data_IF_495674286152
#
_entry.id   IF_495674286152
#
_cell.length_a   1.000
_cell.length_b   1.000
_cell.length_c   1.000
_cell.angle_alpha   90.00
_cell.angle_beta   90.00
_cell.angle_gamma   90.00
#
_symmetry.space_group_name_H-M   'P 1'
#
loop_
_entity.id
_entity.type
_entity.pdbx_description
1 polymer ?
#
# COMPACT_ATOMS: atom_id res chain seq x y z
N UNK A 1 -10.85 -42.68 -41.16
CA UNK A 1 -10.76 -42.79 -39.56
C UNK A 1 -9.53 -41.68 -39.19
N UNK A 2 -10.02 -40.72 -38.56
CA UNK A 2 -10.15 -39.40 -38.83
C UNK A 2 -8.72 -38.12 -38.57
N UNK A 3 -8.66 -37.10 -39.40
CA UNK A 3 -7.77 -36.27 -39.87
C UNK A 3 -8.27 -35.28 -38.46
N UNK A 4 -7.67 -34.87 -37.45
CA UNK A 4 -7.41 -34.38 -36.29
C UNK A 4 -6.84 -33.05 -36.51
N UNK A 5 -7.44 -32.06 -36.94
CA UNK A 5 -7.85 -30.75 -36.98
C UNK A 5 -7.87 -30.14 -34.97
N UNK A 6 -6.95 -30.43 -34.35
CA UNK A 6 -6.99 -29.49 -32.79
C UNK A 6 -7.34 -28.10 -33.21
N UNK A 7 -8.34 -27.82 -33.67
CA UNK A 7 -8.49 -26.46 -33.47
C UNK A 7 -8.64 -26.08 -32.04
N UNK A 8 -7.30 -25.22 -31.90
CA UNK A 8 -6.75 -24.62 -30.01
C UNK A 8 -8.17 -23.49 -30.40
N UNK A 9 -9.65 -23.47 -29.09
CA UNK A 9 -10.25 -22.22 -29.47
C UNK A 9 -8.97 -21.49 -28.52
N UNK A 10 -8.64 -20.53 -28.51
CA UNK A 10 -7.70 -19.42 -27.36
C UNK A 10 -9.02 -19.09 -27.46
N UNK A 11 -9.02 -19.44 -25.82
CA UNK A 11 -10.47 -18.63 -24.91
C UNK A 11 -9.38 -17.43 -25.11
N UNK A 12 -10.03 -15.96 -24.99
CA UNK A 12 -9.66 -15.38 -24.39
C UNK A 12 -10.67 -15.21 -22.74
N UNK A 13 -9.61 -15.40 -21.90
CA UNK A 13 -9.38 -15.25 -20.56
C UNK A 13 -9.57 -13.40 -20.36
N UNK A 14 -10.53 -12.51 -21.34
CA UNK A 14 -10.89 -11.48 -20.60
C UNK A 14 -11.37 -11.40 -19.45
N UNK A 15 -9.95 -11.25 -18.50
CA UNK A 15 -9.93 -10.90 -16.37
C UNK A 15 -11.09 -9.91 -16.71
N UNK A 16 -12.76 -9.54 -16.36
CA UNK A 16 -13.47 -8.35 -16.25
C UNK A 16 -12.43 -7.78 -14.99
N UNK A 17 -11.59 -7.03 -15.26
CA UNK A 17 -10.85 -5.73 -14.33
C UNK A 17 -12.52 -5.19 -13.87
N UNK A 18 -12.56 -5.05 -12.72
CA UNK A 18 -13.48 -4.11 -12.34
C UNK A 18 -12.90 -3.01 -11.97
N UNK A 19 -12.71 -1.97 -12.84
CA UNK A 19 -12.53 -0.76 -12.06
C UNK A 19 -13.35 0.25 -11.74
N UNK A 20 -13.25 1.26 -10.67
CA UNK A 20 -14.06 1.83 -9.97
C UNK A 20 -13.55 3.59 -10.26
N UNK A 21 -14.82 4.29 -10.96
CA UNK A 21 -14.88 5.56 -11.26
C UNK A 21 -15.65 6.70 -10.00
N UNK A 22 -14.84 7.18 -9.95
CA UNK A 22 -14.89 8.38 -8.56
C UNK A 22 -15.30 9.55 -9.09
N UNK A 23 -16.84 9.83 -9.51
CA UNK A 23 -16.98 11.40 -9.56
C UNK A 23 -17.03 12.31 -8.61
N UNK A 24 -16.45 13.41 -8.83
CA UNK A 24 -16.55 14.55 -7.40
C UNK A 24 -18.32 14.93 -7.42
N UNK A 25 -19.03 15.25 -6.24
CA UNK A 25 -19.74 16.09 -6.26
C UNK A 25 -19.82 17.20 -6.91
N UNK A 26 -21.00 17.81 -7.47
CA UNK A 26 -20.61 18.66 -8.66
C UNK A 26 -21.53 20.29 -7.59
N UNK A 27 -21.76 19.94 -6.24
CA UNK A 27 -22.31 21.20 -4.93
C UNK A 27 -20.82 21.72 -4.46
N UNK A 28 -20.86 23.39 -4.69
CA UNK A 28 -19.82 24.03 -3.61
C UNK A 28 -19.79 23.23 -2.14
N UNK A 29 -20.50 22.76 -1.60
CA UNK A 29 -20.83 22.23 -0.44
C UNK A 29 -20.16 20.98 -0.42
N UNK A 30 -20.71 19.75 -1.55
CA UNK A 30 -19.45 18.76 -1.89
C UNK A 30 -18.48 18.58 -1.72
N UNK A 31 -17.94 20.05 -2.81
CA UNK A 31 -16.61 19.95 -3.07
C UNK A 31 -15.67 20.23 -2.19
N UNK A 32 -16.25 21.32 -0.86
CA UNK A 32 -15.76 21.61 0.12
C UNK A 32 -15.82 20.52 1.09
N UNK A 33 -16.51 19.77 1.57
CA UNK A 33 -16.87 18.59 1.96
C UNK A 33 -15.91 17.11 1.61
N UNK A 34 -15.55 17.19 0.31
CA UNK A 34 -14.29 16.29 -0.17
C UNK A 34 -12.74 17.28 -0.36
N UNK A 35 -13.22 18.38 -0.19
CA UNK A 35 -11.19 18.86 0.18
C UNK A 35 -11.01 18.25 2.05
N UNK A 36 -11.85 18.75 2.67
CA UNK A 36 -11.57 18.03 4.39
C UNK A 36 -11.45 16.72 3.93
N UNK A 37 -12.59 15.62 3.58
CA UNK A 37 -11.97 14.92 4.00
C UNK A 37 -10.31 14.38 3.51
N UNK A 38 -9.94 14.71 2.14
CA UNK A 38 -8.46 14.34 1.24
C UNK A 38 -7.51 15.02 2.38
N UNK A 39 -7.35 16.44 2.45
CA UNK A 39 -6.96 16.64 3.89
C UNK A 39 -7.05 15.61 4.67
N UNK A 40 -8.02 15.41 5.69
CA UNK A 40 -8.17 14.33 6.75
C UNK A 40 -7.15 13.00 6.40
N UNK A 41 -7.39 12.23 4.93
CA UNK A 41 -6.89 11.39 4.63
C UNK A 41 -5.10 11.26 4.80
N UNK A 42 -4.73 12.65 3.97
CA UNK A 42 -3.39 13.16 3.36
C UNK A 42 -2.86 13.41 4.97
N UNK A 43 -2.88 13.71 5.91
CA UNK A 43 -2.92 14.43 6.84
C UNK A 43 -2.12 13.01 8.03
N UNK A 44 -3.10 11.88 7.32
CA UNK A 44 -3.40 10.60 8.40
C UNK A 44 -2.23 10.04 7.85
N UNK A 45 -1.97 9.67 6.11
CA UNK A 45 -1.12 8.93 5.66
C UNK A 45 0.57 9.70 6.02
N UNK A 46 0.50 11.06 5.68
CA UNK A 46 1.47 11.19 6.67
C UNK A 46 2.07 11.00 8.05
N UNK A 47 1.60 10.44 9.01
CA UNK A 47 1.79 10.20 9.71
C UNK A 47 1.92 8.69 10.03
N UNK A 48 1.45 8.29 9.22
CA UNK A 48 2.04 6.66 9.40
C UNK A 48 2.96 6.41 8.48
N UNK A 49 3.64 7.27 7.40
CA UNK A 49 4.45 7.89 6.85
C UNK A 49 6.19 8.14 7.34
N UNK A 50 5.58 8.85 8.52
CA UNK A 50 6.42 9.60 9.48
C UNK A 50 7.09 7.94 10.94
N UNK A 51 6.24 7.61 11.11
CA UNK A 51 6.35 6.23 11.98
C UNK A 51 6.58 5.17 11.26
N UNK A 52 6.59 4.76 9.99
CA UNK A 52 7.12 4.25 9.03
C UNK A 52 8.92 4.00 8.99
N UNK A 53 9.29 5.37 8.54
CA UNK A 53 10.29 6.07 8.68
C UNK A 53 11.01 6.40 9.86
N UNK A 54 10.50 6.29 10.96
CA UNK A 54 11.28 5.84 12.50
C UNK A 54 11.41 4.85 12.62
N UNK A 55 10.96 4.12 12.36
CA UNK A 55 11.11 2.25 11.94
C UNK A 55 12.62 1.85 11.15
N UNK A 56 12.19 2.16 10.47
CA UNK A 56 13.57 2.46 9.28
C UNK A 56 14.91 2.56 9.26
N UNK A 57 14.49 3.78 10.01
CA UNK A 57 15.83 4.75 10.72
C UNK A 57 16.45 3.90 11.56
N UNK A 58 15.74 3.38 12.44
CA UNK A 58 16.12 2.46 13.76
C UNK A 58 16.44 1.49 13.24
N UNK A 59 15.86 0.80 12.58
CA UNK A 59 16.30 -0.60 11.75
C UNK A 59 17.76 -0.48 10.73
N UNK A 60 18.16 0.60 10.32
CA UNK A 60 18.93 1.08 9.12
C UNK A 60 20.20 1.13 10.46
N UNK A 61 19.92 2.07 11.31
CA UNK A 61 20.71 2.05 12.68
C UNK A 61 21.23 0.50 13.51
N UNK A 62 20.78 0.11 13.72
CA UNK A 62 20.91 -1.06 14.25
C UNK A 62 21.78 -2.26 13.23
N UNK A 63 21.36 -2.33 12.04
CA UNK A 63 22.13 -3.08 10.55
C UNK A 63 24.15 -2.10 10.95
N UNK A 64 24.17 -0.85 10.93
CA UNK A 64 25.33 -0.56 11.20
C UNK A 64 26.13 -0.97 12.03
N UNK A 65 25.32 -0.68 13.28
CA UNK A 65 25.95 -1.02 14.11
C UNK A 65 26.20 -2.61 14.56
N UNK A 66 25.54 -3.71 14.07
CA UNK A 66 26.13 -5.09 13.72
C UNK A 66 27.20 -4.90 12.52
N UNK A 67 27.38 -4.39 11.17
CA UNK A 67 27.89 -4.51 10.54
C UNK A 67 29.49 -3.60 11.07
N UNK A 68 29.70 -2.65 12.00
CA UNK A 68 30.72 -2.32 12.85
C UNK A 68 31.03 -3.22 13.66
N UNK A 69 29.88 -3.88 14.57
CA UNK A 69 30.45 -5.21 15.51
C UNK A 69 30.98 -6.44 15.35
N UNK A 70 30.76 -6.62 13.89
CA UNK A 70 31.41 -7.97 12.92
C UNK A 70 32.71 -7.57 12.22
N UNK A 71 33.10 -6.42 11.77
CA UNK A 71 34.58 -6.10 11.66
C UNK A 71 34.91 -5.78 12.44
N UNK A 72 34.71 -5.38 13.61
CA UNK A 72 35.33 -5.66 14.83
C UNK A 72 35.65 -6.92 15.45
N UNK A 73 34.56 -8.33 15.10
CA UNK A 73 34.93 -9.48 15.45
C UNK A 73 36.08 -10.11 14.97
N UNK A 74 37.67 -9.87 15.46
CA UNK A 74 38.79 -10.62 15.01
C UNK A 74 38.73 -11.90 15.25
N UNK A 75 38.29 -12.35 16.02
CA UNK A 75 38.73 -13.88 16.66
C UNK A 75 37.39 -15.09 16.10
N UNK A 76 36.18 -13.95 15.30
CA UNK A 76 35.13 -14.79 14.97
C UNK A 76 34.52 -15.87 15.69
N UNK A 77 34.20 -14.89 16.95
CA UNK A 77 33.61 -15.22 18.28
C UNK A 77 32.07 -15.00 17.26
N UNK A 78 31.55 -16.99 17.65
CA UNK A 78 29.89 -16.75 17.42
C UNK A 78 28.80 -16.04 18.13
N UNK A 79 28.33 -15.65 17.65
CA UNK A 79 26.81 -14.52 18.04
C UNK A 79 27.54 -12.98 18.78
N UNK A 80 28.57 -13.10 18.65
CA UNK A 80 29.06 -11.72 19.62
C UNK A 80 28.19 -10.44 19.06
N UNK A 81 27.93 -10.43 17.86
CA UNK A 81 27.08 -9.39 17.71
C UNK A 81 25.80 -9.40 17.55
N UNK A 82 24.50 -9.14 17.76
CA UNK A 82 23.53 -8.98 18.38
C UNK A 82 22.37 -8.87 16.88
N UNK A 83 22.09 -9.76 16.80
CA UNK A 83 21.18 -9.41 14.97
C UNK A 83 19.77 -8.40 15.32
N UNK A 84 19.69 -7.52 13.83
CA UNK A 84 18.35 -6.64 14.39
C UNK A 84 17.39 -7.31 14.61
N UNK A 85 15.99 -7.00 14.86
CA UNK A 85 15.24 -7.14 15.09
C UNK A 85 14.58 -7.30 13.58
N UNK A 86 13.44 -8.05 13.32
CA UNK A 86 12.74 -7.80 11.86
C UNK A 86 12.38 -6.34 11.89
N UNK A 87 11.72 -6.06 10.45
CA UNK A 87 11.53 -4.41 10.01
C UNK A 87 10.04 -4.35 10.32
N UNK A 88 9.94 -3.70 11.04
CA UNK A 88 8.26 -3.33 11.29
C UNK A 88 7.35 -2.57 10.46
N UNK A 89 6.62 -2.72 9.80
CA UNK A 89 5.43 -2.48 9.40
C UNK A 89 4.71 -1.97 9.73
N UNK A 90 4.66 -0.50 9.75
CA UNK A 90 3.12 0.49 9.66
C UNK A 90 1.81 -0.22 9.04
N UNK A 91 1.06 -0.53 9.13
CA UNK A 91 -0.37 -0.54 8.12
C UNK A 91 -1.02 0.86 8.43
N UNK A 92 -1.92 0.39 6.72
CA UNK A 92 -2.36 1.67 6.42
C UNK A 92 -3.73 1.80 6.27
N UNK A 93 -4.48 2.63 7.32
CA UNK A 93 -5.94 2.53 7.09
C UNK A 93 -6.43 3.97 6.94
N UNK A 94 -5.77 4.66 6.43
CA UNK A 94 -5.74 6.00 6.38
C UNK A 94 -7.42 6.30 5.64
N UNK A 95 -7.75 5.15 4.81
CA UNK A 95 -8.85 5.36 3.45
C UNK A 95 -9.87 4.32 4.18
N UNK A 96 -9.86 4.07 5.39
CA UNK A 96 -10.82 2.76 6.24
C UNK A 96 -12.17 3.48 5.78
N UNK A 97 -12.69 3.06 4.96
CA UNK A 97 -14.29 3.62 4.82
C UNK A 97 -14.31 5.21 3.92
N UNK A 98 -13.66 5.23 3.33
CA UNK A 98 -13.26 6.55 2.27
C UNK A 98 -14.42 6.63 1.24
N UNK A 99 -14.88 5.56 1.09
CA UNK A 99 -15.95 5.12 -0.24
C UNK A 99 -17.08 5.86 0.30
N UNK A 100 -17.58 5.44 1.70
CA UNK A 100 -18.52 6.03 2.48
C UNK A 100 -18.93 7.17 2.22
N UNK A 101 -17.58 7.58 2.80
CA UNK A 101 -17.08 9.32 3.37
C UNK A 101 -17.46 10.07 2.04
N UNK A 102 -16.69 9.77 0.99
CA UNK A 102 -16.99 10.18 -0.47
C UNK A 102 -18.14 10.30 -0.89
N UNK A 103 -19.18 9.33 -0.79
CA UNK A 103 -20.53 9.38 -1.31
C UNK A 103 -21.25 10.34 -0.28
N UNK A 104 -21.21 10.37 1.33
CA UNK A 104 -22.08 11.44 2.20
C UNK A 104 -21.71 12.58 2.00
N UNK A 105 -20.05 13.09 0.73
CA UNK A 105 -20.12 14.38 0.47
C UNK A 105 -20.55 14.83 -0.87
N UNK A 106 -21.67 13.58 -1.43
CA UNK A 106 -22.29 13.95 -2.82
C UNK A 106 -21.19 13.22 -4.04
N UNK A 107 -20.49 13.02 -3.86
CA UNK A 107 -19.56 11.83 -4.48
C UNK A 107 -20.68 10.52 -5.10
N UNK A 108 -19.92 9.76 -6.20
CA UNK A 108 -20.82 9.04 -7.16
C UNK A 108 -19.61 8.18 -7.38
N UNK A 109 -19.47 6.75 -6.84
CA UNK A 109 -18.76 5.54 -7.19
C UNK A 109 -19.52 4.53 -8.25
N UNK A 110 -19.15 4.22 -9.51
CA UNK A 110 -19.44 3.82 -10.91
C UNK A 110 -18.91 2.45 -10.71
N UNK A 111 -19.35 1.27 -10.80
CA UNK A 111 -18.24 0.36 -10.92
C UNK A 111 -18.55 -0.01 -12.60
N UNK A 112 -17.02 0.06 -13.21
CA UNK A 112 -17.21 -0.53 -14.70
C UNK A 112 -16.64 -1.91 -14.93
N UNK A 113 -17.67 -2.42 -15.41
CA UNK A 113 -17.17 -4.16 -15.62
C UNK A 113 -16.84 -4.45 -17.35
N UNK A 114 -15.85 -4.58 -17.83
CA UNK A 114 -15.12 -4.45 -18.86
C UNK A 114 -15.19 -6.07 -19.50
#
# INVERSE_FOLDING_TARGET
MPIRFAALPLMMLLTACTHYHYINPQTPEGLACMHKLDAEVNACETRVREKQDSFNSLHEFMERSRQQCEHGNTFNIPNACPQPPSPTKVDNYCRDGYDEKFVKCGGRIEKIEQ
#
